data_IF_849408034751
#
_entry.id   IF_849408034751
#
_cell.length_a   1.000
_cell.length_b   1.000
_cell.length_c   1.000
_cell.angle_alpha   90.00
_cell.angle_beta   90.00
_cell.angle_gamma   90.00
#
_symmetry.space_group_name_H-M   'P 1'
#
loop_
_entity.id
_entity.type
_entity.pdbx_description
1 polymer ?
#
# COMPACT_ATOMS: atom_id res chain seq x y z
N UNK A 1 7.54 12.07 8.52
CA UNK A 1 6.31 13.00 8.67
C UNK A 1 5.14 11.89 8.24
N UNK A 2 5.37 10.76 8.03
CA UNK A 2 4.44 9.82 7.59
C UNK A 2 3.38 9.04 8.76
N UNK A 3 3.88 9.15 9.41
CA UNK A 3 3.62 8.53 11.04
C UNK A 3 2.68 9.84 11.65
N UNK A 4 3.48 10.85 11.74
CA UNK A 4 2.82 12.16 12.28
C UNK A 4 1.36 12.33 11.39
N UNK A 5 1.18 12.28 10.14
CA UNK A 5 0.51 12.29 9.30
C UNK A 5 -0.92 11.12 9.71
N UNK A 6 -0.09 9.90 9.71
CA UNK A 6 -1.25 8.61 10.34
C UNK A 6 -2.01 9.28 11.44
N UNK A 7 -1.21 9.11 12.49
CA UNK A 7 -1.97 9.77 13.64
C UNK A 7 -2.50 10.74 13.83
N UNK A 8 -2.51 11.66 12.87
CA UNK A 8 -3.19 12.80 12.81
C UNK A 8 -4.75 12.66 12.27
N UNK A 9 -4.56 11.91 11.16
CA UNK A 9 -6.14 11.41 10.53
C UNK A 9 -6.65 10.79 11.44
N UNK A 10 -5.99 9.54 11.53
CA UNK A 10 -6.64 8.90 12.93
C UNK A 10 -7.86 9.52 14.50
N UNK A 11 -6.60 10.52 14.74
CA UNK A 11 -7.48 11.12 15.67
C UNK A 11 -8.45 12.10 15.03
N UNK A 12 -8.28 12.36 14.30
CA UNK A 12 -9.94 13.51 13.74
C UNK A 12 -10.27 12.50 12.47
N UNK A 13 -10.44 11.63 12.10
CA UNK A 13 -10.99 10.95 10.94
C UNK A 13 -11.55 9.32 11.52
N UNK A 14 -12.91 9.38 11.76
CA UNK A 14 -13.12 8.13 12.03
C UNK A 14 -13.07 6.86 10.65
N UNK A 15 -12.50 6.36 11.21
CA UNK A 15 -12.60 4.93 9.81
C UNK A 15 -13.22 3.64 10.10
N UNK A 16 -13.89 3.49 9.52
CA UNK A 16 -14.36 1.70 9.62
C UNK A 16 -15.17 1.27 8.17
N UNK A 17 -14.46 -0.24 7.80
CA UNK A 17 -14.31 -0.69 6.86
C UNK A 17 -15.91 -0.95 6.88
N UNK A 18 -17.13 -0.92 5.80
CA UNK A 18 -18.00 -1.25 5.73
C UNK A 18 -18.62 -2.77 6.28
N UNK A 19 -17.69 -3.94 5.83
CA UNK A 19 -17.96 -5.41 5.77
C UNK A 19 -17.06 -6.31 7.03
N UNK A 20 -15.67 -5.24 7.60
CA UNK A 20 -15.31 -6.00 8.30
C UNK A 20 -14.19 -4.76 9.84
N UNK A 21 -15.70 -5.41 10.62
CA UNK A 21 -15.69 -4.74 12.23
C UNK A 21 -14.02 -4.46 12.38
N UNK A 22 -13.11 -5.24 11.82
CA UNK A 22 -11.86 -5.30 13.12
C UNK A 22 -10.82 -4.03 11.78
N UNK A 23 -10.99 -3.25 10.50
CA UNK A 23 -10.66 -2.61 9.84
C UNK A 23 -11.28 -1.32 10.36
N UNK A 24 -10.42 0.00 10.83
CA UNK A 24 -10.82 0.81 11.85
C UNK A 24 -9.89 2.36 11.67
N UNK A 25 -9.00 1.93 11.39
CA UNK A 25 -8.08 2.72 11.34
C UNK A 25 -7.46 2.81 9.58
N UNK A 26 -6.61 4.21 9.52
CA UNK A 26 -5.35 4.23 8.15
C UNK A 26 -4.16 3.52 9.30
N UNK A 27 -3.96 2.53 8.67
CA UNK A 27 -2.19 2.41 9.01
C UNK A 27 -1.34 2.81 7.99
N UNK A 28 -1.43 3.12 6.95
CA UNK A 28 0.10 3.35 6.00
C UNK A 28 -0.08 4.33 5.21
N UNK A 29 0.75 5.39 4.94
CA UNK A 29 0.49 6.75 4.74
C UNK A 29 1.54 6.69 3.17
N UNK A 30 0.88 7.10 1.77
CA UNK A 30 1.41 6.71 0.52
C UNK A 30 1.65 8.29 0.77
N UNK A 31 3.10 8.40 -0.03
CA UNK A 31 3.61 9.78 -0.54
C UNK A 31 3.94 9.24 -1.91
N UNK A 32 3.32 10.61 -3.03
CA UNK A 32 2.89 10.08 -4.01
C UNK A 32 3.36 11.31 -4.62
N UNK A 33 3.84 11.01 -6.40
CA UNK A 33 3.49 12.25 -7.28
C UNK A 33 3.20 11.14 -8.63
N UNK A 34 2.70 11.96 -9.66
CA UNK A 34 1.85 11.72 -10.38
C UNK A 34 2.41 12.39 -11.80
N UNK A 35 3.54 11.49 -12.81
CA UNK A 35 4.58 12.68 -13.84
C UNK A 35 3.10 13.01 -14.98
N UNK A 36 3.35 14.37 -15.32
CA UNK A 36 2.99 15.29 -16.27
C UNK A 36 3.05 14.43 -17.57
N UNK A 37 1.50 13.91 -18.00
CA UNK A 37 0.98 13.19 -19.12
C UNK A 37 2.05 11.98 -19.56
N UNK A 38 2.10 11.32 -18.27
CA UNK A 38 2.73 10.20 -17.99
C UNK A 38 1.89 9.00 -17.17
N UNK A 39 1.70 7.87 -17.20
CA UNK A 39 0.86 7.15 -16.45
C UNK A 39 1.32 6.05 -15.42
N UNK A 40 2.55 7.24 -15.01
CA UNK A 40 3.56 6.76 -13.85
C UNK A 40 3.44 7.56 -12.60
N UNK A 41 3.15 6.74 -11.67
CA UNK A 41 2.90 6.93 -10.27
C UNK A 41 4.10 6.77 -9.70
N UNK A 42 4.83 7.69 -9.08
CA UNK A 42 6.01 7.43 -8.02
C UNK A 42 5.58 7.08 -6.50
N UNK A 43 5.54 6.23 -5.87
CA UNK A 43 5.09 6.50 -4.71
C UNK A 43 6.29 5.87 -3.41
N UNK A 44 5.96 6.27 -2.54
CA UNK A 44 6.74 5.45 -1.46
C UNK A 44 5.46 5.44 -0.09
N UNK A 45 5.38 4.14 0.33
CA UNK A 45 4.41 4.27 1.69
C UNK A 45 5.24 3.82 2.84
N UNK A 46 4.59 4.59 3.86
CA UNK A 46 5.19 4.85 5.48
C UNK A 46 4.17 4.07 6.01
N UNK A 47 4.62 2.84 7.04
CA UNK A 47 4.01 1.77 8.05
C UNK A 47 4.44 1.33 8.45
N UNK A 48 3.81 1.03 9.88
CA UNK A 48 4.02 0.13 10.81
C UNK A 48 5.13 1.06 12.11
N UNK A 49 5.69 1.06 12.70
CA UNK A 49 6.43 1.84 13.26
C UNK A 49 7.35 3.26 12.45
N UNK A 50 6.94 3.50 11.85
CA UNK A 50 8.23 4.34 10.39
C UNK A 50 8.75 3.22 9.85
N UNK A 51 8.19 2.66 9.26
CA UNK A 51 8.95 1.44 8.25
C UNK A 51 8.52 2.28 6.71
N UNK A 52 9.61 1.84 5.43
CA UNK A 52 9.25 2.63 4.63
C UNK A 52 8.83 1.22 3.90
N UNK A 53 8.49 0.62 2.89
CA UNK A 53 7.75 0.17 1.39
C UNK A 53 9.21 0.34 0.73
N UNK A 54 9.70 -0.48 0.31
CA UNK A 54 10.44 -0.60 -1.03
C UNK A 54 10.60 -0.93 -2.33
N UNK A 55 9.14 -1.85 -2.16
CA UNK A 55 8.10 -2.03 -3.26
C UNK A 55 7.32 -0.42 -3.68
N UNK A 56 6.51 -0.78 -4.75
CA UNK A 56 5.42 0.24 -4.83
C UNK A 56 3.85 -0.06 -3.94
N UNK A 57 4.54 -1.13 -3.12
CA UNK A 57 3.15 -1.21 -2.45
C UNK A 57 2.01 -1.48 -2.74
N UNK A 58 1.51 -3.21 -2.80
CA UNK A 58 0.69 -3.50 -3.45
C UNK A 58 -0.75 -2.98 -3.41
N UNK A 59 -1.03 -2.85 -2.37
CA UNK A 59 -2.16 -2.26 -1.22
C UNK A 59 -2.53 -0.79 -1.80
N UNK A 60 -1.39 -0.10 -1.51
CA UNK A 60 -1.03 1.35 -1.58
C UNK A 60 -1.83 1.47 -4.09
N UNK A 61 -0.97 0.63 -4.26
CA UNK A 61 -1.01 0.99 -6.15
C UNK A 61 -2.74 0.39 -5.99
N UNK A 62 -3.32 -0.50 -5.31
CA UNK A 62 -5.07 -0.90 -5.66
C UNK A 62 -5.40 0.29 -4.96
N UNK A 63 -5.49 0.95 -3.86
CA UNK A 63 -5.86 2.21 -3.50
C UNK A 63 -5.58 3.48 -4.33
N UNK A 64 -4.67 3.17 -4.86
CA UNK A 64 -4.60 4.42 -5.67
C UNK A 64 -5.86 4.06 -7.51
N UNK A 65 -5.45 3.29 -7.66
CA UNK A 65 -6.37 2.75 -8.61
C UNK A 65 -7.69 3.16 -8.91
N UNK A 66 -8.25 2.46 -7.41
CA UNK A 66 -9.57 2.75 -7.13
C UNK A 66 -9.70 4.57 -6.82
N UNK A 67 -9.09 5.31 -6.37
CA UNK A 67 -9.18 6.47 -6.42
C UNK A 67 -9.24 7.40 -7.63
N UNK A 68 -8.45 7.04 -8.58
CA UNK A 68 -8.30 7.73 -9.94
C UNK A 68 -9.40 7.14 -10.93
N UNK A 69 -9.76 5.54 -10.57
CA UNK A 69 -11.14 5.57 -11.06
C UNK A 69 -12.49 6.27 -10.88
N UNK A 70 -12.25 6.33 -9.57
CA UNK A 70 -13.74 7.43 -8.85
C UNK A 70 -13.65 9.08 -9.32
N UNK A 71 -12.43 9.56 -9.47
CA UNK A 71 -12.13 10.29 -10.44
C UNK A 71 -12.74 10.70 -11.95
N UNK A 72 -12.02 9.47 -12.54
CA UNK A 72 -12.58 9.62 -13.80
C UNK A 72 -11.11 9.71 -14.85
N UNK A 73 -9.91 9.97 -13.81
CA UNK A 73 -8.42 9.63 -14.38
C UNK A 73 -7.79 8.70 -15.13
N UNK A 74 -8.39 7.40 -14.62
CA UNK A 74 -8.44 5.87 -15.22
C UNK A 74 -9.41 5.11 -15.57
N UNK A 75 -9.45 4.59 -16.57
CA UNK A 75 -10.74 3.81 -17.37
C UNK A 75 -10.38 2.41 -16.64
N UNK A 76 -11.17 1.58 -16.93
CA UNK A 76 -11.16 0.29 -17.02
C UNK A 76 -10.43 -0.41 -17.89
N UNK A 77 -9.79 -1.57 -17.37
CA UNK A 77 -8.75 -2.51 -18.63
C UNK A 77 -7.69 -1.18 -18.33
N UNK A 78 -7.31 -0.37 -18.44
CA UNK A 78 -6.27 0.97 -17.96
C UNK A 78 -5.20 0.96 -17.06
N UNK A 79 -4.11 0.62 -18.07
CA UNK A 79 -2.47 -0.18 -17.70
C UNK A 79 -2.26 1.55 -16.72
N UNK A 80 -1.40 1.24 -15.07
CA UNK A 80 -0.37 2.27 -14.79
C UNK A 80 0.63 1.97 -14.34
N UNK A 81 1.62 2.07 -14.40
CA UNK A 81 2.81 1.61 -13.80
C UNK A 81 3.21 2.33 -12.35
N UNK A 82 3.23 1.99 -11.42
CA UNK A 82 4.10 2.64 -10.24
C UNK A 82 5.46 2.04 -9.78
N UNK A 83 5.63 3.27 -9.65
CA UNK A 83 7.62 3.08 -9.18
C UNK A 83 7.60 3.38 -7.50
N UNK A 84 8.59 2.29 -7.35
CA UNK A 84 8.78 2.33 -5.77
C UNK A 84 9.89 3.55 -5.44
N UNK A 85 10.38 3.78 -4.23
CA UNK A 85 11.22 4.70 -3.84
C UNK A 85 13.08 4.37 -4.45
N UNK A 86 12.69 2.96 -4.91
CA UNK A 86 14.05 2.32 -4.93
C UNK A 86 13.75 1.89 -6.95
N UNK A 87 12.62 2.30 -7.34
CA UNK A 87 12.93 2.45 -8.81
C UNK A 87 12.15 1.29 -9.42
N UNK A 88 11.80 0.15 -8.55
CA UNK A 88 11.49 -0.72 -8.93
C UNK A 88 9.68 -0.16 -9.20
N UNK A 89 9.05 -1.54 -9.87
CA UNK A 89 7.92 -1.41 -10.79
C UNK A 89 7.03 -2.23 -10.14
N UNK A 90 5.67 -1.97 -10.51
CA UNK A 90 4.68 -2.53 -10.53
C UNK A 90 3.77 -2.04 -11.53
N UNK A 91 2.66 -3.19 -12.51
CA UNK A 91 1.65 -2.70 -13.34
C UNK A 91 0.45 -2.96 -12.81
N UNK A 92 -0.11 -1.84 -12.49
CA UNK A 92 -1.82 -2.10 -12.24
C UNK A 92 -3.09 -1.57 -12.75
N UNK A 93 -4.11 -2.36 -13.16
CA UNK A 93 -5.25 -1.55 -13.52
C UNK A 93 -6.71 -2.30 -12.86
N UNK A 94 -7.69 -1.44 -12.74
CA UNK A 94 -9.02 -1.94 -12.71
C UNK A 94 -9.71 -2.65 -13.33
N UNK A 95 -10.12 -3.69 -12.81
CA UNK A 95 -9.93 -4.55 -13.97
C UNK A 95 -12.22 -4.81 -14.19
N UNK A 96 -12.86 -4.36 -13.08
CA UNK A 96 -13.96 -4.20 -13.34
C UNK A 96 -14.97 -3.66 -12.12
N UNK A 97 -15.82 -3.61 -12.20
CA UNK A 97 -16.61 -2.17 -10.87
C UNK A 97 -17.09 -3.41 -10.20
N UNK A 98 -17.35 -2.98 -9.06
CA UNK A 98 -18.08 -3.49 -8.03
C UNK A 98 -18.72 -2.90 -6.87
N UNK A 99 -19.41 -3.40 -5.72
CA UNK A 99 -19.02 -2.80 -4.54
C UNK A 99 -18.86 -3.08 -3.21
N UNK A 100 -18.92 -2.62 -2.22
CA UNK A 100 -17.70 -3.09 -1.18
C UNK A 100 -19.19 -2.25 -0.08
N UNK A 101 -19.65 -3.27 0.16
CA UNK A 101 -21.10 -2.56 1.18
C UNK A 101 -21.72 -1.30 0.45
N UNK A 102 -21.84 -0.71 1.22
CA UNK A 102 -22.87 0.62 0.28
C UNK A 102 -21.95 1.32 -0.80
N UNK A 103 -20.49 1.37 -0.51
CA UNK A 103 -19.42 1.86 -1.82
C UNK A 103 -19.31 1.11 -2.75
N UNK A 104 -19.49 2.53 -3.82
CA UNK A 104 -18.85 2.12 -5.18
C UNK A 104 -17.03 1.38 -5.50
N UNK A 105 -16.64 0.40 -5.86
CA UNK A 105 -15.29 -0.07 -5.52
C UNK A 105 -14.94 -0.75 -7.19
N UNK A 106 -13.78 -0.87 -7.65
CA UNK A 106 -12.92 -1.47 -8.35
C UNK A 106 -12.52 -2.66 -8.02
N UNK A 107 -12.37 -4.09 -8.71
CA UNK A 107 -11.27 -4.80 -8.49
C UNK A 107 -9.98 -4.76 -8.79
N UNK A 108 -8.85 -4.20 -8.51
CA UNK A 108 -7.62 -4.13 -8.57
C UNK A 108 -6.87 -4.91 -9.41
N UNK A 109 -5.72 -5.16 -10.26
CA UNK A 109 -4.88 -6.19 -10.30
C UNK A 109 -3.63 -5.12 -10.23
N UNK A 110 -2.87 -6.34 -9.70
CA UNK A 110 -1.10 -5.33 -9.51
C UNK A 110 -0.60 -6.89 -10.30
N UNK A 111 0.63 -6.62 -10.92
CA UNK A 111 1.47 -7.36 -11.51
C UNK A 111 2.80 -6.69 -11.07
N UNK A 112 3.80 -7.86 -10.47
CA UNK A 112 5.11 -7.37 -9.86
C UNK A 112 5.70 -8.98 -10.30
N UNK A 113 7.04 -8.85 -9.63
CA UNK A 113 8.11 -10.19 -9.74
C UNK A 113 8.62 -10.18 -7.99
N UNK A 114 8.77 -11.53 -7.68
CA UNK A 114 9.73 -11.94 -6.50
C UNK A 114 10.50 -12.35 -7.23
N UNK A 115 12.05 -13.26 -6.29
CA UNK A 115 12.61 -13.51 -6.56
C UNK A 115 13.31 -14.10 -5.13
N UNK A 116 13.43 -15.65 -5.04
CA UNK A 116 14.22 -16.48 -3.84
C UNK A 116 15.73 -15.46 -3.30
N UNK A 117 15.49 -14.97 -2.46
CA UNK A 117 16.86 -14.53 -1.78
C UNK A 117 17.52 -15.02 -0.75
N UNK A 118 17.03 -16.19 -0.36
CA UNK A 118 18.09 -17.09 0.84
C UNK A 118 16.84 -17.95 1.17
N UNK A 119 17.23 -19.35 1.99
CA UNK A 119 16.43 -20.10 2.80
C UNK A 119 17.52 -19.85 4.06
N UNK A 120 16.93 -20.41 5.19
CA UNK A 120 17.47 -19.79 6.37
C UNK A 120 16.72 -20.45 7.54
N UNK A 121 17.56 -21.15 8.41
CA UNK A 121 17.16 -21.66 9.90
C UNK A 121 17.24 -20.47 11.14
N UNK A 122 15.92 -19.98 11.74
CA UNK A 122 16.07 -19.00 12.87
C UNK A 122 16.08 -20.11 13.61
N UNK A 123 16.64 -19.81 15.19
CA UNK A 123 17.29 -20.34 16.52
C UNK A 123 16.92 -19.50 17.16
N UNK A 124 15.83 -19.82 18.39
CA UNK A 124 16.23 -18.97 19.47
C UNK A 124 16.52 -19.47 20.45
N UNK A 125 17.63 -19.21 21.16
CA UNK A 125 18.20 -19.93 22.77
C UNK A 125 17.02 -19.08 23.40
N UNK A 126 16.86 -19.61 24.62
CA UNK A 126 16.23 -19.11 26.09
C UNK A 126 17.00 -18.27 26.78
N UNK A 127 18.53 -18.75 26.73
CA UNK A 127 19.35 -17.96 27.16
C UNK A 127 19.77 -16.37 26.71
N UNK A 128 19.22 -16.23 25.52
CA UNK A 128 19.80 -15.21 24.47
C UNK A 128 18.72 -14.01 25.12
N UNK A 129 19.31 -12.75 25.72
CA UNK A 129 18.80 -11.95 26.11
C UNK A 129 18.27 -11.08 24.97
N UNK A 130 18.64 -10.99 24.18
CA UNK A 130 17.99 -10.49 22.15
C UNK A 130 17.04 -11.80 21.70
N UNK A 131 16.58 -12.74 22.09
CA UNK A 131 15.99 -13.76 21.31
C UNK A 131 15.04 -13.19 20.19
N UNK A 132 13.99 -12.11 21.26
CA UNK A 132 13.01 -11.50 20.07
C UNK A 132 13.45 -10.33 19.56
N UNK A 133 14.52 -9.99 19.42
CA UNK A 133 15.20 -8.86 18.44
C UNK A 133 15.02 -7.43 19.43
N UNK A 134 15.23 -6.52 18.72
CA UNK A 134 15.01 -5.09 19.74
C UNK A 134 14.91 -4.14 17.95
N UNK A 135 14.61 -2.86 18.56
CA UNK A 135 14.68 -1.68 17.27
C UNK A 135 15.46 -0.72 18.14
N UNK A 136 16.14 0.33 17.41
CA UNK A 136 16.64 1.36 17.52
C UNK A 136 16.14 2.70 18.01
#
# INVERSE_FOLDING_TARGET
MGVLIRESVNRQIHIQHPLLSDIQSVDLVEFFEMEPHSRMLRNTVVFGKKQVDRSPCGTGTSAKIASLYARGELKLGEEIVCESIMGTHFKGRALKETTVGDFAAVIPEITGRAYMTGESRLIFDDEDPFAFGFAL
#
